data_IF_484689642018
#
_entry.id   IF_484689642018
#
_cell.length_a   1.000
_cell.length_b   1.000
_cell.length_c   1.000
_cell.angle_alpha   90.00
_cell.angle_beta   90.00
_cell.angle_gamma   90.00
#
_symmetry.space_group_name_H-M   'P 1'
#
loop_
_entity.id
_entity.type
_entity.pdbx_description
1 polymer ?
#
# COMPACT_ATOMS: atom_id res chain seq x y z
N UNK A 1 -18.58 -6.94 50.55
CA UNK A 1 -17.76 -7.58 49.33
C UNK A 1 -18.67 -6.81 48.22
N UNK A 2 -18.66 -5.72 48.16
CA UNK A 2 -17.42 -4.91 47.04
C UNK A 2 -17.10 -5.25 46.16
N UNK A 3 -17.53 -4.70 44.89
CA UNK A 3 -17.02 -4.62 43.14
C UNK A 3 -16.07 -5.62 42.24
N UNK A 4 -17.55 -5.84 41.92
CA UNK A 4 -17.10 -6.66 40.74
C UNK A 4 -17.89 -6.59 39.62
N UNK A 5 -18.66 -5.43 39.30
CA UNK A 5 -19.52 -4.95 37.68
C UNK A 5 -18.21 -4.03 37.25
N UNK A 6 -17.22 -3.66 37.17
CA UNK A 6 -16.18 -3.16 36.76
C UNK A 6 -14.72 -3.34 35.55
N UNK A 7 -15.01 -4.44 34.84
CA UNK A 7 -14.10 -4.66 34.04
C UNK A 7 -14.94 -5.38 32.55
N UNK A 8 -15.75 -5.28 32.08
CA UNK A 8 -16.07 -5.29 30.54
C UNK A 8 -16.78 -4.11 29.55
N UNK A 9 -16.44 -2.51 29.70
CA UNK A 9 -16.96 -1.67 29.53
C UNK A 9 -16.07 -0.74 29.34
N UNK A 10 -15.06 -1.47 29.07
CA UNK A 10 -13.80 -0.83 28.74
C UNK A 10 -13.35 -1.33 27.25
N UNK A 11 -13.92 -1.46 26.20
CA UNK A 11 -13.85 -1.33 24.97
C UNK A 11 -15.44 -0.14 24.00
N UNK A 12 -15.91 0.28 25.01
CA UNK A 12 -16.74 1.41 23.92
C UNK A 12 -15.73 2.95 24.38
N UNK A 13 -14.60 2.65 23.63
CA UNK A 13 -14.09 3.52 22.78
C UNK A 13 -14.31 3.73 21.14
N UNK A 14 -15.54 3.58 20.91
CA UNK A 14 -16.20 3.39 19.54
C UNK A 14 -15.52 5.10 19.47
N UNK A 15 -14.61 5.67 19.48
CA UNK A 15 -14.60 7.34 19.20
C UNK A 15 -14.04 7.13 17.25
N UNK A 16 -15.15 7.33 17.00
CA UNK A 16 -15.26 7.20 15.32
C UNK A 16 -13.99 8.27 14.77
N UNK A 17 -13.05 7.92 15.17
CA UNK A 17 -11.88 9.06 14.91
C UNK A 17 -10.09 8.06 14.97
N UNK A 18 -9.67 7.20 14.11
CA UNK A 18 -8.87 6.73 14.12
C UNK A 18 -8.28 5.72 13.04
N UNK A 19 -9.20 4.99 12.01
CA UNK A 19 -8.98 4.57 10.67
C UNK A 19 -9.28 5.19 9.64
N UNK A 20 -9.69 7.05 9.83
CA UNK A 20 -10.13 7.72 8.88
C UNK A 20 -8.81 8.50 7.56
N UNK A 21 -7.61 8.15 8.36
CA UNK A 21 -6.62 8.76 7.98
C UNK A 21 -6.02 8.78 6.58
N UNK A 22 -6.01 7.63 6.15
CA UNK A 22 -5.34 7.41 5.21
C UNK A 22 -5.46 7.73 3.69
N UNK A 23 -7.40 7.73 3.81
CA UNK A 23 -7.67 7.92 2.20
C UNK A 23 -8.28 9.39 1.75
N UNK A 24 -8.30 9.96 2.70
CA UNK A 24 -9.09 11.57 2.51
C UNK A 24 -8.19 12.59 3.58
N UNK A 25 -7.81 14.24 3.34
CA UNK A 25 -7.24 15.08 3.68
C UNK A 25 -8.23 15.18 5.14
N UNK A 26 -7.22 15.40 6.41
CA UNK A 26 -8.20 15.48 7.50
C UNK A 26 -9.47 16.60 7.08
N UNK A 27 -9.00 17.67 6.67
CA UNK A 27 -9.88 18.71 6.21
C UNK A 27 -11.14 18.28 5.34
N UNK A 28 -10.91 17.46 4.76
CA UNK A 28 -12.20 16.80 3.80
C UNK A 28 -13.15 16.21 4.64
N UNK A 29 -12.85 15.57 5.58
CA UNK A 29 -13.18 14.82 6.50
C UNK A 29 -14.54 15.85 7.48
N UNK A 30 -13.85 16.72 7.60
CA UNK A 30 -15.03 18.18 8.42
C UNK A 30 -16.11 18.31 7.81
N UNK A 31 -15.67 18.53 6.25
CA UNK A 31 -17.21 18.89 5.03
C UNK A 31 -18.14 17.50 5.12
N UNK A 32 -18.30 16.29 5.85
CA UNK A 32 -19.38 15.46 5.59
C UNK A 32 -19.88 15.29 7.25
N UNK A 33 -21.43 14.98 7.15
CA UNK A 33 -22.02 14.72 8.12
C UNK A 33 -22.06 13.88 8.88
N UNK A 34 -22.18 13.20 10.27
CA UNK A 34 -22.05 11.95 11.03
C UNK A 34 -22.59 11.01 10.29
N UNK A 35 -23.78 10.89 9.65
CA UNK A 35 -23.79 9.68 8.56
C UNK A 35 -23.19 9.78 7.20
N UNK A 36 -22.86 10.36 6.30
CA UNK A 36 -21.99 10.20 5.55
C UNK A 36 -20.68 10.06 5.99
N UNK A 37 -20.36 10.19 7.04
CA UNK A 37 -19.20 9.73 7.72
C UNK A 37 -19.24 8.08 7.93
N UNK A 38 -20.36 7.49 8.60
CA UNK A 38 -20.16 6.40 9.16
C UNK A 38 -20.72 5.41 7.87
N UNK A 39 -21.15 5.87 6.93
CA UNK A 39 -21.33 5.44 4.81
C UNK A 39 -20.49 4.69 4.74
N UNK A 40 -19.60 5.84 4.96
CA UNK A 40 -18.01 5.94 4.06
C UNK A 40 -17.09 4.90 4.89
N UNK A 41 -17.36 5.26 6.05
CA UNK A 41 -16.55 3.76 6.72
C UNK A 41 -16.50 2.60 6.72
N UNK A 42 -17.94 2.27 6.81
CA UNK A 42 -18.53 1.06 6.68
C UNK A 42 -18.21 0.31 4.72
N UNK A 43 -18.27 1.17 4.21
CA UNK A 43 -17.68 1.14 2.70
C UNK A 43 -15.92 0.91 2.31
N UNK A 44 -15.35 1.61 3.26
CA UNK A 44 -14.21 1.52 4.05
C UNK A 44 -13.53 0.17 4.27
N UNK A 45 -14.41 -0.31 5.15
CA UNK A 45 -14.19 -1.42 5.98
C UNK A 45 -14.23 -2.98 4.96
N UNK A 46 -15.32 -2.30 4.13
CA UNK A 46 -16.01 -3.61 3.99
C UNK A 46 -14.19 -3.79 2.54
N UNK A 47 -14.58 -3.00 1.88
CA UNK A 47 -13.12 -3.00 0.69
C UNK A 47 -11.86 -3.13 1.12
N UNK A 48 -11.64 -2.86 2.71
CA UNK A 48 -10.26 -3.14 2.98
C UNK A 48 -10.13 -4.72 2.98
N UNK A 49 -11.27 -4.95 3.89
CA UNK A 49 -11.81 -6.69 3.68
C UNK A 49 -11.42 -7.57 2.19
N UNK A 50 -12.67 -7.09 1.82
CA UNK A 50 -12.05 -8.30 0.39
C UNK A 50 -10.90 -7.53 -0.58
N UNK A 51 -10.31 -6.45 -0.41
CA UNK A 51 -8.86 -6.45 -0.99
C UNK A 51 -7.60 -7.59 -0.09
N UNK A 52 -7.83 -7.56 1.26
CA UNK A 52 -6.99 -8.52 2.04
C UNK A 52 -7.28 -9.75 1.60
N UNK A 53 -8.45 -10.29 1.60
CA UNK A 53 -8.89 -11.69 0.62
C UNK A 53 -8.09 -11.85 -0.63
N UNK A 54 -8.72 -11.08 -1.28
CA UNK A 54 -8.03 -10.92 -2.86
C UNK A 54 -6.34 -11.11 -2.79
N UNK A 55 -5.49 -10.32 -2.07
CA UNK A 55 -4.54 -10.53 -2.49
C UNK A 55 -3.87 -11.20 -1.29
N UNK A 56 -4.41 -11.88 -0.55
CA UNK A 56 -4.24 -13.53 -0.08
C UNK A 56 -4.07 -14.68 -0.80
N UNK A 57 -5.01 -14.42 -1.74
CA UNK A 57 -5.64 -15.42 -3.01
C UNK A 57 -4.82 -15.15 -3.93
N UNK A 58 -4.47 -13.95 -4.10
CA UNK A 58 -3.14 -13.93 -5.21
C UNK A 58 -1.79 -14.32 -4.76
N UNK A 59 -1.13 -14.40 -3.21
CA UNK A 59 -0.31 -14.72 -2.89
C UNK A 59 -0.36 -16.18 -3.18
N UNK A 60 -1.51 -16.58 -2.73
CA UNK A 60 -1.18 -18.53 -2.55
C UNK A 60 -0.62 -18.71 -3.90
N UNK A 61 -1.73 -18.34 -5.25
CA UNK A 61 -1.95 -18.99 -6.21
C UNK A 61 -0.38 -18.77 -6.68
N UNK A 62 0.47 -17.21 -6.52
CA UNK A 62 1.74 -17.23 -6.76
C UNK A 62 2.87 -18.10 -5.78
N UNK A 63 2.24 -18.74 -5.25
CA UNK A 63 3.26 -19.59 -4.64
C UNK A 63 3.24 -21.31 -4.92
N UNK A 64 1.90 -21.30 -5.36
CA UNK A 64 1.69 -22.64 -6.25
C UNK A 64 2.54 -22.48 -7.29
N UNK A 65 2.57 -21.44 -7.95
CA UNK A 65 3.45 -21.54 -9.50
C UNK A 65 4.73 -21.59 -9.28
N UNK A 66 5.15 -20.88 -7.78
CA UNK A 66 6.29 -21.46 -7.62
C UNK A 66 6.73 -22.32 -7.23
N UNK A 67 6.21 -22.90 -6.77
CA UNK A 67 5.98 -24.82 -6.32
C UNK A 67 6.32 -25.46 -7.30
N UNK A 68 5.34 -25.17 -8.04
CA UNK A 68 5.45 -26.07 -9.98
C UNK A 68 6.71 -25.84 -9.83
N UNK A 69 7.02 -25.13 -10.55
CA UNK A 69 8.37 -24.25 -10.63
C UNK A 69 9.68 -25.11 -10.18
N UNK A 70 9.81 -25.02 -8.67
CA UNK A 70 10.73 -25.96 -8.34
C UNK A 70 11.27 -27.37 -8.24
N UNK A 71 9.65 -27.76 -8.78
CA UNK A 71 9.89 -29.56 -9.18
C UNK A 71 10.99 -29.65 -10.16
N UNK A 72 11.58 -30.57 -9.47
CA UNK A 72 12.52 -31.28 -10.34
C UNK A 72 12.70 -31.85 -12.08
N UNK A 73 10.55 -31.77 -12.39
CA UNK A 73 10.16 -32.36 -13.69
C UNK A 73 9.77 -30.99 -14.16
N UNK A 74 9.86 -30.86 -15.68
CA UNK A 74 9.26 -29.80 -16.41
C UNK A 74 7.48 -30.14 -16.16
N UNK A 75 6.71 -28.71 -15.41
CA UNK A 75 5.93 -28.08 -14.77
C UNK A 75 4.85 -28.57 -16.19
N UNK A 76 4.00 -29.16 -16.18
CA UNK A 76 2.47 -29.05 -16.70
C UNK A 76 1.73 -27.78 -17.22
N UNK A 77 2.10 -27.16 -18.68
CA UNK A 77 1.80 -25.99 -18.85
C UNK A 77 0.40 -25.49 -18.76
N UNK A 78 -0.06 -26.54 -18.61
CA UNK A 78 -1.66 -25.86 -18.71
C UNK A 78 -2.09 -25.70 -17.44
N UNK A 79 -1.71 -26.50 -16.34
CA UNK A 79 -1.85 -26.36 -15.17
C UNK A 79 -1.06 -24.54 -14.46
N UNK A 80 0.15 -24.45 -14.78
CA UNK A 80 0.72 -23.08 -15.32
C UNK A 80 0.10 -22.28 -15.75
N UNK A 81 -0.39 -22.33 -16.73
CA UNK A 81 -1.79 -20.86 -17.46
C UNK A 81 -2.87 -21.19 -16.60
N UNK A 82 -3.22 -21.88 -15.77
CA UNK A 82 -4.82 -21.62 -15.14
C UNK A 82 -4.47 -21.12 -13.53
N UNK A 83 -3.10 -21.50 -13.23
CA UNK A 83 -2.83 -20.72 -11.77
C UNK A 83 -2.20 -19.07 -12.72
N UNK A 84 -2.15 -18.78 -13.46
CA UNK A 84 -1.36 -17.86 -14.45
C UNK A 84 -2.94 -16.90 -14.60
N UNK A 85 -4.09 -17.36 -14.94
CA UNK A 85 -4.91 -16.95 -15.26
C UNK A 85 -5.59 -16.46 -14.48
N UNK A 86 -5.97 -17.45 -12.72
CA UNK A 86 -6.19 -16.71 -11.80
C UNK A 86 -5.68 -15.81 -10.89
N UNK A 87 -4.54 -15.42 -11.24
CA UNK A 87 -3.79 -14.38 -10.82
C UNK A 87 -4.42 -13.20 -11.80
N UNK A 88 -4.37 -13.00 -13.19
CA UNK A 88 -4.76 -12.55 -13.97
C UNK A 88 -6.37 -11.50 -13.31
N UNK A 89 -7.10 -12.54 -13.35
CA UNK A 89 -8.49 -12.24 -13.05
C UNK A 89 -8.54 -11.71 -11.44
N UNK A 90 -8.37 -12.13 -10.78
CA UNK A 90 -7.78 -11.63 -9.14
C UNK A 90 -7.50 -10.55 -9.49
N UNK A 91 -6.34 -9.90 -10.48
CA UNK A 91 -5.72 -8.52 -10.18
C UNK A 91 -6.87 -7.81 -10.93
N UNK A 92 -7.63 -8.51 -12.08
CA UNK A 92 -8.44 -7.24 -12.31
C UNK A 92 -9.74 -7.61 -11.49
N UNK A 93 -9.88 -8.12 -10.79
CA UNK A 93 -11.07 -8.03 -9.58
C UNK A 93 -11.07 -6.55 -8.57
N UNK A 94 -9.81 -6.72 -8.10
CA UNK A 94 -9.17 -5.94 -7.14
C UNK A 94 -9.17 -4.27 -7.92
N UNK A 95 -8.77 -3.99 -9.62
CA UNK A 95 -9.22 -2.79 -10.06
C UNK A 95 -10.86 -2.68 -9.96
N UNK A 96 -11.80 -3.73 -10.55
CA UNK A 96 -13.35 -3.37 -10.39
C UNK A 96 -13.54 -2.81 -9.01
N UNK A 97 -12.92 -3.54 -7.97
CA UNK A 97 -14.05 -3.18 -6.50
C UNK A 97 -13.02 -1.81 -6.09
N UNK A 98 -11.94 -1.58 -6.41
CA UNK A 98 -11.54 -0.49 -6.28
C UNK A 98 -12.27 0.68 -6.82
N UNK A 99 -12.75 0.70 -8.15
CA UNK A 99 -13.74 1.85 -9.18
C UNK A 99 -14.82 1.18 -8.16
N UNK A 100 -15.45 0.17 -8.00
CA UNK A 100 -16.89 0.19 -7.10
C UNK A 100 -17.06 1.07 -6.33
N UNK A 101 -15.74 0.96 -4.96
CA UNK A 101 -15.64 1.19 -3.57
C UNK A 101 -15.31 2.65 -4.38
N UNK A 102 -14.88 3.49 -5.11
CA UNK A 102 -14.89 4.98 -5.95
C UNK A 102 -16.38 5.52 -6.29
N UNK A 103 -16.86 4.77 -6.64
CA UNK A 103 -18.39 5.00 -6.92
C UNK A 103 -19.28 5.38 -5.95
N UNK A 104 -19.52 4.08 -5.05
CA UNK A 104 -20.08 4.35 -3.68
C UNK A 104 -19.87 5.47 -3.06
N UNK A 105 -18.60 5.49 -2.83
CA UNK A 105 -18.19 6.67 -1.64
C UNK A 105 -18.66 7.96 -2.90
N UNK A 106 -18.96 8.30 -3.85
CA UNK A 106 -19.26 9.40 -4.63
C UNK A 106 -20.88 9.86 -4.47
N UNK A 107 -21.72 8.59 -4.88
CA UNK A 107 -23.01 8.05 -4.22
C UNK A 107 -23.44 8.89 -2.64
N UNK A 108 -22.45 8.86 -2.15
CA UNK A 108 -22.86 9.57 -0.69
C UNK A 108 -22.77 10.94 -0.31
N UNK A 109 -21.86 11.77 -1.28
CA UNK A 109 -21.70 13.31 -1.20
C UNK A 109 -22.32 13.77 -2.38
N UNK A 110 -22.37 15.35 -1.59
CA UNK A 110 -23.18 15.91 -2.58
C UNK A 110 -22.01 16.40 -3.74
N UNK A 111 -22.60 17.01 -4.61
CA UNK A 111 -21.81 17.65 -5.68
C UNK A 111 -20.89 18.44 -5.10
N UNK A 112 -21.61 19.81 -4.59
CA UNK A 112 -20.69 20.14 -3.72
C UNK A 112 -19.31 19.83 -3.05
N UNK A 113 -19.86 19.34 -2.19
CA UNK A 113 -18.67 18.16 -0.87
C UNK A 113 -17.69 17.74 -1.87
N UNK A 114 -18.44 16.85 -2.67
CA UNK A 114 -17.05 16.11 -4.01
C UNK A 114 -16.38 17.04 -4.89
N UNK A 115 -16.72 18.44 -5.48
CA UNK A 115 -16.09 18.79 -5.76
C UNK A 115 -14.96 20.16 -4.87
N UNK A 116 -15.10 19.97 -3.47
CA UNK A 116 -13.99 20.78 -2.59
C UNK A 116 -13.47 19.63 -2.20
N UNK A 117 -13.75 18.41 -2.16
CA UNK A 117 -12.61 16.94 -1.75
C UNK A 117 -12.20 17.27 -3.02
N UNK A 118 -12.35 16.88 -3.98
CA UNK A 118 -11.49 17.03 -5.78
C UNK A 118 -10.34 18.42 -5.18
N UNK A 119 -10.91 19.54 -5.11
CA UNK A 119 -10.29 20.80 -4.70
C UNK A 119 -9.23 20.29 -3.80
N UNK A 120 -9.39 19.86 -2.71
CA UNK A 120 -8.52 19.83 -1.87
C UNK A 120 -7.15 18.91 -1.48
N UNK A 121 -7.61 17.58 -2.88
CA UNK A 121 -6.88 16.45 -3.21
C UNK A 121 -5.88 17.34 -4.09
N UNK A 122 -6.63 17.90 -5.19
CA UNK A 122 -5.70 18.93 -6.14
C UNK A 122 -4.21 19.67 -5.38
N UNK A 123 -4.96 20.51 -4.25
CA UNK A 123 -3.58 21.06 -3.89
C UNK A 123 -2.94 20.23 -2.90
N UNK A 124 -3.08 19.48 -2.37
CA UNK A 124 -2.27 18.43 -2.05
C UNK A 124 -1.19 17.57 -2.75
N UNK A 125 -1.72 17.18 -3.83
CA UNK A 125 -0.57 16.68 -4.84
C UNK A 125 0.33 17.73 -5.27
N UNK A 126 -0.05 18.76 -5.80
CA UNK A 126 0.54 19.95 -6.01
C UNK A 126 1.66 20.30 -4.93
N UNK A 127 1.09 20.48 -3.85
CA UNK A 127 2.17 20.72 -2.20
C UNK A 127 3.24 19.47 -2.18
N UNK A 128 2.84 18.15 -2.41
CA UNK A 128 3.60 17.17 -2.58
C UNK A 128 4.61 17.08 -3.79
N UNK A 129 4.09 17.51 -5.12
CA UNK A 129 5.01 17.82 -6.04
C UNK A 129 6.12 18.96 -5.94
N UNK A 130 5.42 19.46 -5.34
CA UNK A 130 6.26 20.82 -5.00
C UNK A 130 7.82 20.54 -4.01
N UNK A 131 7.33 19.92 -3.02
CA UNK A 131 8.18 19.13 -1.93
C UNK A 131 9.25 18.38 -2.30
N UNK A 132 8.58 17.65 -3.40
CA UNK A 132 9.67 16.57 -4.58
C UNK A 132 10.74 17.57 -5.32
N UNK A 133 10.18 18.83 -5.84
CA UNK A 133 10.82 19.49 -6.70
C UNK A 133 12.10 20.27 -5.59
N UNK A 134 11.70 20.54 -4.79
CA UNK A 134 12.51 21.59 -3.69
C UNK A 134 13.05 20.58 -2.80
N UNK A 135 13.01 19.17 -3.24
CA UNK A 135 14.26 18.42 -2.33
C UNK A 135 15.47 18.12 -3.23
N UNK A 136 16.77 18.73 -2.61
CA UNK A 136 17.94 18.48 -3.50
C UNK A 136 17.80 17.51 -4.09
N UNK A 137 18.05 17.02 -5.69
CA UNK A 137 18.49 15.61 -5.97
C UNK A 137 18.79 15.06 -5.44
N UNK A 138 18.91 13.64 -4.63
CA UNK A 138 19.72 12.66 -3.97
C UNK A 138 20.84 12.36 -4.81
N UNK A 139 21.69 13.38 -5.52
CA UNK A 139 22.74 13.24 -5.91
C UNK A 139 24.35 14.41 -5.93
N UNK A 140 23.34 15.25 -5.07
CA UNK A 140 24.57 16.38 -4.73
C UNK A 140 25.04 15.87 -3.57
N UNK A 141 24.68 14.96 -3.09
CA UNK A 141 25.47 14.86 -1.57
C UNK A 141 26.07 13.08 -1.62
N UNK A 142 27.12 13.24 -2.48
CA UNK A 142 28.06 12.45 -1.76
C UNK A 142 29.07 12.55 -2.95
N UNK A 143 29.97 13.59 -2.75
CA UNK A 143 31.85 13.55 -3.00
C UNK A 143 31.35 12.44 -1.72
N UNK A 144 31.95 11.45 -2.54
CA UNK A 144 32.37 10.30 -1.43
C UNK A 144 34.07 11.04 -1.54
N UNK A 145 34.59 11.45 -0.62
CA UNK A 145 36.13 11.42 -0.44
C UNK A 145 36.62 10.63 -1.69
N UNK A 146 37.34 10.58 -2.84
CA UNK A 146 38.27 10.02 -3.23
C UNK A 146 39.09 9.35 -2.17
N UNK A 147 38.54 8.18 -1.67
CA UNK A 147 39.53 7.28 -1.13
C UNK A 147 40.74 7.09 -2.66
N UNK A 148 41.52 8.06 -2.64
CA UNK A 148 43.13 8.07 -3.22
C UNK A 148 43.26 6.52 -2.79
N UNK A 149 43.11 5.74 -3.55
CA UNK A 149 43.69 4.31 -3.62
C UNK A 149 44.88 4.28 -3.87
N UNK A 150 45.97 5.05 -3.17
CA UNK A 150 46.88 4.91 -2.83
C UNK A 150 47.51 3.51 -3.33
N UNK A 151 47.67 3.24 -4.42
CA UNK A 151 48.67 1.93 -5.12
C UNK A 151 49.73 1.60 -4.46
N UNK A 152 48.93 1.32 -3.03
CA UNK A 152 50.42 0.34 -2.44
C UNK A 152 50.35 -1.39 -3.32
N UNK A 153 51.06 -1.00 -4.15
CA UNK A 153 51.79 -2.03 -4.98
C UNK A 153 52.51 -2.86 -3.87
N UNK A 154 51.70 -3.64 -2.94
CA UNK A 154 52.57 -4.91 -2.49
C UNK A 154 53.27 -5.80 -3.46
N UNK A 155 54.46 -5.08 -3.69
CA UNK A 155 55.30 -5.98 -4.24
C UNK A 155 55.08 -7.40 -3.91
N UNK A 156 54.36 -8.14 -4.92
CA UNK A 156 55.10 -9.74 -4.34
C UNK A 156 55.92 -10.15 -4.57
N UNK A 157 56.47 -10.55 -3.82
CA UNK A 157 58.15 -11.40 -3.35
C UNK A 157 58.23 -12.01 -5.11
N UNK A 158 59.34 -11.83 -5.56
CA UNK A 158 59.40 -12.68 -6.91
C UNK A 158 59.69 -13.92 -6.39
N UNK A 159 59.33 -15.37 -6.41
CA UNK A 159 59.50 -16.81 -6.34
C UNK A 159 60.67 -16.72 -7.63
N UNK A 160 62.02 -17.66 -6.52
CA UNK A 160 63.48 -17.94 -7.36
C UNK A 160 62.47 -19.11 -8.48
N UNK A 161 63.17 -18.90 -9.93
CA UNK A 161 62.91 -19.99 -10.52
C UNK A 161 64.14 -21.12 -10.34
N UNK A 162 63.27 -22.26 -10.02
CA UNK A 162 64.14 -23.69 -10.28
C UNK A 162 64.18 -24.69 -11.54
#
# INVERSE_FOLDING_TARGET
MKKAIGILALLMVFAAGSVFAQDFPKEAINLLNADQKAKIEKLRTDFQKQQIEQRAQIRIAQLDLKEMLRSSRVPDISKMDKEQAKISRLKSRLAANRLHFLINVRKVLTDQQWQKIRELRGKLRAERMKRRMERPMRGERFHRPEFKREHHRMKMPVMPEK
#
